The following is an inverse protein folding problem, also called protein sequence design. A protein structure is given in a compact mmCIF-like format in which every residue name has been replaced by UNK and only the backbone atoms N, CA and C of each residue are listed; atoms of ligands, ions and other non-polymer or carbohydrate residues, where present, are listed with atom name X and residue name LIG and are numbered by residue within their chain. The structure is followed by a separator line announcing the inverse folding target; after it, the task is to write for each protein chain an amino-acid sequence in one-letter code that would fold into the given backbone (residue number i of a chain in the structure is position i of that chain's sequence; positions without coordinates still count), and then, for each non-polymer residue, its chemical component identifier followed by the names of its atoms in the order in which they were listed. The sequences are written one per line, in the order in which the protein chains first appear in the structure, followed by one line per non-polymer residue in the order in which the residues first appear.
data_IF_213364676294
#
_entry.id   IF_213364676294
#
_cell.length_a   1.000
_cell.length_b   1.000
_cell.length_c   1.000
_cell.angle_alpha   90.00
_cell.angle_beta   90.00
_cell.angle_gamma   90.00
#
_symmetry.space_group_name_H-M   'P 1'
#
loop_
_entity.id
_entity.type
_entity.pdbx_description
1 polymer ?
#
# COMPACT_ATOMS: atom_id res chain seq x y z
N UNK A 1 10.25 19.27 -9.31
CA UNK A 1 11.14 18.72 -8.59
C UNK A 1 11.13 17.08 -8.87
N UNK A 2 12.16 16.69 -8.08
CA UNK A 2 12.90 15.89 -7.98
C UNK A 2 12.59 15.11 -6.14
N UNK A 3 12.07 13.98 -6.31
CA UNK A 3 11.61 13.40 -5.04
C UNK A 3 13.34 13.04 -4.14
N UNK A 4 13.26 13.46 -3.09
CA UNK A 4 14.49 13.86 -2.33
C UNK A 4 14.16 13.31 -0.34
N UNK A 5 14.73 12.40 -0.41
CA UNK A 5 14.23 12.06 0.96
C UNK A 5 14.99 10.30 1.21
N UNK A 6 14.31 9.63 2.67
CA UNK A 6 14.48 8.65 2.92
C UNK A 6 13.16 7.91 2.62
N UNK A 7 13.17 6.25 2.87
CA UNK A 7 12.15 5.22 2.09
C UNK A 7 12.73 4.45 3.12
N UNK A 8 11.42 3.95 3.94
CA UNK A 8 10.95 2.31 4.62
C UNK A 8 10.22 1.64 3.96
N UNK A 9 10.65 0.34 4.35
CA UNK A 9 9.12 -0.60 3.88
C UNK A 9 8.90 -1.28 5.25
N UNK A 10 7.74 -1.67 5.07
CA UNK A 10 7.53 -2.80 6.34
C UNK A 10 6.35 -3.74 5.32
N UNK A 11 6.10 -4.87 6.24
CA UNK A 11 5.52 -5.84 5.54
C UNK A 11 4.13 -5.69 4.84
N UNK A 12 3.35 -4.80 5.12
CA UNK A 12 2.35 -4.45 4.49
C UNK A 12 2.38 -3.02 4.37
N UNK A 13 3.61 -2.37 4.25
CA UNK A 13 3.31 -0.98 4.32
C UNK A 13 4.20 -0.10 3.79
N UNK A 14 4.64 1.20 2.87
CA UNK A 14 5.39 1.65 2.84
C UNK A 14 5.57 3.11 3.18
N UNK A 15 6.42 3.60 4.04
CA UNK A 15 6.81 5.04 4.31
C UNK A 15 8.10 5.92 3.54
N UNK A 16 7.49 7.07 3.60
CA UNK A 16 8.66 7.99 2.74
C UNK A 16 8.82 9.13 3.54
N UNK A 17 10.16 9.80 3.82
CA UNK A 17 10.49 11.08 4.27
C UNK A 17 10.94 11.85 3.46
N UNK A 18 10.57 13.40 3.31
CA UNK A 18 11.24 14.08 2.43
C UNK A 18 10.59 15.24 1.39
N UNK A 19 11.22 16.09 1.03
CA UNK A 19 10.45 16.69 -0.31
C UNK A 19 9.62 15.69 -1.66
N UNK A 20 8.60 15.67 -1.54
CA UNK A 20 7.98 15.76 -2.66
C UNK A 20 8.14 16.20 -4.18
N UNK A 21 8.24 15.65 -5.21
CA UNK A 21 8.73 15.89 -6.00
C UNK A 21 7.49 15.84 -6.98
N UNK A 22 7.50 15.76 -8.60
CA UNK A 22 6.79 15.99 -9.31
C UNK A 22 5.33 14.70 -8.65
N UNK A 23 4.28 15.32 -8.35
CA UNK A 23 2.98 14.74 -8.19
C UNK A 23 1.91 14.44 -9.25
N UNK A 24 2.54 13.68 -10.24
CA UNK A 24 1.42 14.34 -11.45
C UNK A 24 0.13 13.46 -10.91
N UNK A 25 -1.21 13.24 -11.50
CA UNK A 25 -2.04 12.66 -11.10
C UNK A 25 -2.32 11.43 -11.17
N UNK A 26 -2.34 10.50 -10.10
CA UNK A 26 -1.86 9.03 -10.12
C UNK A 26 -3.41 8.23 -8.86
N UNK A 27 -3.08 6.66 -9.30
CA UNK A 27 -4.23 5.93 -8.38
C UNK A 27 -3.28 4.64 -7.92
N UNK A 28 -3.25 4.35 -6.83
CA UNK A 28 -2.69 3.67 -6.36
C UNK A 28 -3.68 2.34 -5.54
N UNK A 29 -3.24 1.46 -5.05
CA UNK A 29 -4.65 1.08 -4.45
C UNK A 29 -4.31 0.33 -3.27
N UNK A 30 -3.07 0.86 -2.27
CA UNK A 30 -2.87 1.00 -0.96
C UNK A 30 -3.19 2.64 -0.27
N UNK A 31 -3.92 2.31 0.95
CA UNK A 31 -4.69 3.91 1.62
C UNK A 31 -2.99 4.31 1.69
N UNK A 32 -3.52 5.78 1.74
CA UNK A 32 -2.60 6.92 2.31
C UNK A 32 -2.99 7.75 3.38
N UNK A 33 -2.03 7.77 3.91
CA UNK A 33 -1.45 9.38 4.90
C UNK A 33 -0.59 10.02 3.76
N UNK A 34 -0.71 11.31 4.07
CA UNK A 34 0.31 12.04 3.58
C UNK A 34 0.68 13.12 4.93
N UNK A 35 1.12 13.55 5.97
CA UNK A 35 1.57 14.43 7.07
C UNK A 35 2.49 15.49 6.72
N UNK A 36 2.18 16.39 6.00
CA UNK A 36 3.08 17.77 5.89
C UNK A 36 4.44 17.82 7.18
N UNK A 37 5.31 18.09 6.99
CA UNK A 37 6.38 18.30 7.79
C UNK A 37 6.82 19.97 8.21
N UNK A 38 6.82 20.66 6.93
CA UNK A 38 7.19 22.23 7.14
C UNK A 38 5.63 23.29 6.71
N UNK A 39 4.80 22.32 6.79
CA UNK A 39 3.15 23.16 6.65
C UNK A 39 1.95 22.17 6.37
N UNK A 40 0.92 22.35 5.67
CA UNK A 40 -0.06 21.68 5.40
C UNK A 40 0.02 21.10 4.41
N UNK A 41 -0.14 19.57 3.99
CA UNK A 41 -0.33 19.09 2.49
C UNK A 41 -2.10 19.26 1.59
N UNK A 42 -1.82 19.24 0.69
CA UNK A 42 -2.66 19.41 -0.28
C UNK A 42 -3.08 18.17 -1.15
N UNK A 43 -4.03 17.51 -1.36
CA UNK A 43 -4.81 16.74 -1.90
C UNK A 43 -5.63 17.16 -3.57
N UNK A 44 -5.48 17.49 -4.26
CA UNK A 44 -6.15 17.29 -5.63
C UNK A 44 -6.83 16.21 -6.05
N UNK A 45 -8.34 16.22 -6.08
CA UNK A 45 -9.26 14.92 -6.68
C UNK A 45 -9.22 15.21 -8.34
N UNK A 46 -9.55 14.18 -9.05
CA UNK A 46 -9.90 13.67 -10.41
C UNK A 46 -11.42 14.58 -10.46
N UNK A 47 -12.08 14.84 -9.55
CA UNK A 47 -12.83 15.76 -9.84
C UNK A 47 -12.79 17.47 -9.60
N UNK A 48 -11.79 17.57 -9.62
CA UNK A 48 -10.76 18.92 -9.02
C UNK A 48 -11.53 19.76 -7.38
N UNK A 49 -11.62 18.98 -6.76
CA UNK A 49 -12.05 19.01 -5.29
C UNK A 49 -10.63 18.75 -4.94
N UNK A 50 -10.72 19.68 -3.91
CA UNK A 50 -9.46 19.81 -2.85
C UNK A 50 -9.62 19.74 -1.30
N UNK A 51 -9.01 19.18 -0.77
CA UNK A 51 -8.64 18.94 0.92
C UNK A 51 -7.03 19.21 0.89
N UNK A 52 -7.14 20.34 2.15
CA UNK A 52 -5.90 21.35 2.66
C UNK A 52 -5.79 20.58 4.40
N UNK A 53 -4.90 20.20 4.68
CA UNK A 53 -4.62 19.96 6.19
C UNK A 53 -3.09 19.42 6.82
N UNK A 54 -3.55 19.39 7.98
CA UNK A 54 -1.53 18.94 8.33
C UNK A 54 -1.37 17.15 8.16
N UNK A 55 -2.69 16.44 8.23
CA UNK A 55 -2.45 15.01 7.84
C UNK A 55 -4.07 14.85 7.38
N UNK A 56 -3.88 14.09 5.69
CA UNK A 56 -4.41 13.89 4.77
C UNK A 56 -4.66 12.20 4.88
N UNK A 57 -6.02 11.64 4.48
CA UNK A 57 -6.21 10.51 4.44
C UNK A 57 -6.90 10.25 2.92
N UNK A 58 -6.10 9.38 2.14
CA UNK A 58 -6.80 9.05 0.90
C UNK A 58 -7.34 7.67 0.91
N UNK A 59 -8.24 7.21 0.17
CA UNK A 59 -8.85 5.59 0.27
C UNK A 59 -8.02 5.04 -0.78
N UNK A 60 -7.80 3.78 -0.92
CA UNK A 60 -7.08 2.87 -1.87
C UNK A 60 -8.44 2.96 -2.79
N UNK A 61 -7.51 3.55 -3.80
CA UNK A 61 -8.11 3.44 -5.39
C UNK A 61 -8.64 4.55 -6.02
N UNK A 62 -8.29 6.06 -5.03
CA UNK A 62 -8.57 7.34 -5.49
C UNK A 62 -8.05 7.98 -6.24
N UNK A 63 -8.12 8.27 -7.22
CA UNK A 63 -7.12 9.31 -8.35
C UNK A 63 -7.40 10.53 -7.17
N UNK A 64 -6.04 10.65 -7.20
CA UNK A 64 -5.35 11.89 -6.99
C UNK A 64 -4.26 12.87 -7.28
N UNK A 65 -3.72 14.01 -7.00
CA UNK A 65 -2.39 14.75 -6.81
C UNK A 65 -2.14 15.25 -5.58
N UNK A 66 -0.87 14.76 -5.25
CA UNK A 66 -0.50 15.51 -3.80
C UNK A 66 0.20 16.83 -4.08
N UNK A 67 -0.22 17.90 -3.30
CA UNK A 67 0.88 19.38 -3.40
C UNK A 67 1.20 19.29 -2.01
N UNK A 68 2.46 19.51 -2.02
CA UNK A 68 3.48 19.56 -0.81
C UNK A 68 4.37 20.72 -0.73
N UNK A 69 3.73 21.42 0.48
CA UNK A 69 4.56 22.70 0.60
C UNK A 69 6.02 22.39 1.77
N UNK A 70 7.18 21.93 0.81
CA UNK A 70 8.41 21.40 1.43
C UNK A 70 8.42 20.14 1.74
N UNK A 71 8.75 19.68 2.95
CA UNK A 71 8.93 18.24 2.91
C UNK A 71 7.37 17.42 3.57
N UNK A 72 7.53 16.65 3.21
CA UNK A 72 5.82 15.60 4.37
C UNK A 72 6.64 13.98 4.20
N UNK A 73 6.15 13.21 5.43
CA UNK A 73 5.62 11.94 5.77
C UNK A 73 4.46 11.14 4.84
N UNK A 74 4.73 10.39 3.99
CA UNK A 74 3.95 9.59 3.03
C UNK A 74 4.19 8.20 3.86
N UNK A 75 2.63 7.81 4.17
CA UNK A 75 2.24 6.11 4.74
C UNK A 75 1.73 5.75 3.67
N UNK A 76 1.65 4.60 3.08
CA UNK A 76 0.93 3.45 2.15
C UNK A 76 0.76 2.39 2.87
N UNK A 77 -0.78 2.15 3.16
CA UNK A 77 -0.54 0.41 3.35
C UNK A 77 -1.40 -0.16 2.71
N UNK A 78 -1.22 -1.73 2.62
CA UNK A 78 -2.05 -2.26 2.26
C UNK A 78 -3.41 -2.47 2.81
N UNK A 79 -4.73 -2.53 2.10
CA UNK A 79 -5.96 -2.20 2.68
C UNK A 79 -6.61 -3.58 4.02
N UNK A 80 -6.03 -4.84 3.52
CA UNK A 80 -6.73 -5.80 4.10
C UNK A 80 -5.44 -5.83 5.46
N UNK A 81 -4.36 -5.17 5.78
CA UNK A 81 -3.50 -5.16 6.75
C UNK A 81 -4.35 -4.54 7.95
N UNK A 82 -4.20 -4.94 9.57
CA UNK A 82 -4.58 -4.33 10.39
C UNK A 82 -4.58 -2.72 10.29
N UNK A 83 -3.40 -1.96 10.46
CA UNK A 83 -3.64 -0.35 10.50
C UNK A 83 -4.25 -0.48 8.72
N UNK A 84 -4.32 -0.73 7.66
CA UNK A 84 -5.24 -0.36 6.39
C UNK A 84 -6.79 -0.59 7.26
N UNK A 85 -7.28 -1.32 7.57
CA UNK A 85 -8.43 -1.57 8.06
C UNK A 85 -8.98 -0.45 8.91
N UNK A 86 -8.17 -0.19 9.99
CA UNK A 86 -8.34 0.35 11.23
C UNK A 86 -7.91 1.94 10.40
N UNK A 87 -7.59 2.40 9.45
CA UNK A 87 -7.99 3.48 8.96
C UNK A 87 -8.92 3.83 8.19
N UNK A 88 -9.45 2.63 7.48
CA UNK A 88 -10.84 2.77 6.52
C UNK A 88 -11.90 2.48 7.16
N UNK A 89 -11.90 2.49 8.67
CA UNK A 89 -13.02 2.37 9.84
C UNK A 89 -13.40 3.79 10.50
N UNK A 90 -12.32 4.12 10.91
CA UNK A 90 -11.88 5.47 11.87
C UNK A 90 -11.93 6.97 10.98
N UNK A 91 -11.57 6.35 9.83
CA UNK A 91 -11.70 8.16 8.67
C UNK A 91 -13.02 7.82 8.31
N UNK A 92 -13.28 9.50 7.82
CA UNK A 92 -14.44 9.51 6.92
C UNK A 92 -14.56 8.65 6.14
N UNK A 93 -15.64 8.31 5.30
CA UNK A 93 -16.01 7.80 4.27
C UNK A 93 -15.84 8.41 3.02
N UNK A 94 -15.38 9.28 2.55
CA UNK A 94 -15.28 10.28 1.56
C UNK A 94 -13.88 9.36 0.92
N UNK A 95 -13.48 9.70 -0.19
CA UNK A 95 -12.15 9.61 -1.22
C UNK A 95 -11.11 10.42 -0.74
N UNK A 96 -10.96 11.59 0.17
CA UNK A 96 -9.96 12.39 0.58
C UNK A 96 -10.54 12.68 2.07
N UNK A 97 -9.82 12.62 2.92
CA UNK A 97 -10.71 12.82 4.15
C UNK A 97 -9.44 14.07 5.35
N UNK A 98 -9.62 14.74 6.26
CA UNK A 98 -8.62 14.82 7.30
C UNK A 98 -8.57 13.26 7.61
N UNK A 99 -6.89 13.09 8.49
CA UNK A 99 -7.04 12.07 9.27
C UNK A 99 -7.42 12.65 10.63
N UNK A 100 -8.38 11.87 11.76
CA UNK A 100 -8.56 11.98 12.95
C UNK A 100 -7.60 12.55 13.91
N UNK A 101 -7.87 13.45 14.71
CA UNK A 101 -6.63 13.90 15.69
C UNK A 101 -6.54 12.81 16.24
N UNK A 102 -6.72 11.80 16.90
CA UNK A 102 -6.68 10.62 17.62
C UNK A 102 -5.67 9.87 16.74
N UNK A 103 -5.70 9.43 15.68
CA UNK A 103 -5.26 9.07 14.20
C UNK A 103 -3.19 9.81 13.96
N UNK A 104 -3.92 10.95 14.37
CA UNK A 104 -2.57 12.10 13.89
C UNK A 104 -1.75 11.61 15.34
N UNK A 105 -2.14 11.70 15.96
CA UNK A 105 -1.34 12.02 17.51
C UNK A 105 -0.81 10.43 17.52
N UNK A 106 -0.87 9.58 17.20
CA UNK A 106 -0.28 8.22 16.79
C UNK A 106 0.89 8.11 15.84
N UNK A 107 1.16 8.97 15.46
CA UNK A 107 1.95 9.27 13.73
C UNK A 107 3.04 10.46 14.41
N UNK A 108 4.41 9.51 14.73
CA UNK A 108 5.53 10.06 14.70
C UNK A 108 6.28 10.59 13.41
N UNK A 109 6.21 11.90 13.37
CA UNK A 109 6.72 12.86 12.37
C UNK A 109 8.66 12.50 12.24
N UNK A 110 9.21 12.34 13.86
CA UNK A 110 10.57 12.21 13.97
C UNK A 110 10.87 10.97 14.29
N UNK A 111 12.47 10.43 14.33
CA UNK A 111 12.78 9.37 14.56
C UNK A 111 12.76 8.57 13.00
N UNK A 112 12.81 7.08 13.56
CA UNK A 112 12.96 6.20 12.44
C UNK A 112 11.70 5.65 11.37
N UNK A 113 11.40 6.18 10.07
CA UNK A 113 10.03 5.35 9.91
C UNK A 113 9.59 4.67 9.94
N UNK A 114 9.62 3.25 10.65
CA UNK A 114 9.14 2.45 11.04
C UNK A 114 8.43 2.45 12.49
N UNK A 115 8.87 3.62 13.20
CA UNK A 115 8.23 3.86 14.22
C UNK A 115 7.19 4.75 13.73
N UNK A 116 7.12 5.85 12.83
CA UNK A 116 6.18 6.60 12.33
C UNK A 116 4.58 5.89 12.21
N UNK A 117 4.96 4.77 12.47
CA UNK A 117 3.59 3.42 11.98
C UNK A 117 3.42 2.25 13.03
N UNK A 118 4.39 2.30 13.94
CA UNK A 118 4.17 1.41 14.82
C UNK A 118 2.94 1.79 16.12
N UNK A 119 2.42 2.91 16.26
CA UNK A 119 1.68 3.02 17.13
C UNK A 119 0.36 2.60 16.50
N UNK A 120 0.50 2.92 15.12
CA UNK A 120 -1.09 2.61 14.07
C UNK A 120 -1.49 1.28 13.93
N UNK A 121 0.02 0.64 14.12
CA UNK A 121 -0.25 -1.42 13.80
C UNK A 121 0.13 -2.14 14.95
N UNK A 122 -0.03 -1.13 16.20
CA UNK A 122 -0.68 -1.11 17.84
C UNK A 122 -1.97 -2.76 17.90
N UNK A 123 -1.82 -3.83 17.07
CA UNK A 123 -3.02 -4.79 17.11
C UNK A 123 -3.78 -4.96 18.62
N UNK A 124 -3.14 -5.03 19.19
CA UNK A 124 -4.41 -5.45 20.81
C UNK A 124 -5.04 -4.92 20.97
N UNK A 125 -5.49 -3.25 20.80
CA UNK A 125 -6.40 -2.54 21.21
C UNK A 125 -7.87 -2.77 19.82
N UNK A 126 -7.47 -3.05 18.97
CA UNK A 126 -8.59 -2.78 17.98
C UNK A 126 -8.65 -4.44 16.54
N UNK A 127 -9.06 -5.39 17.23
CA UNK A 127 -9.32 -6.38 16.55
C UNK A 127 -10.85 -5.94 15.47
N UNK A 128 -10.34 -5.35 14.19
CA UNK A 128 -11.24 -5.04 13.40
C UNK A 128 -11.85 -6.15 12.63
N UNK A 129 -12.95 -7.38 12.79
CA UNK A 129 -13.65 -8.20 12.12
C UNK A 129 -13.17 -8.18 11.08
N UNK A 130 -12.56 -8.94 9.86
CA UNK A 130 -12.74 -8.97 8.68
C UNK A 130 -13.00 -10.13 7.98
N UNK A 131 -14.25 -9.65 7.04
CA UNK A 131 -15.13 -10.86 6.83
C UNK A 131 -14.61 -12.14 6.56
N UNK A 132 -14.27 -13.61 7.25
CA UNK A 132 -13.32 -14.32 7.56
C UNK A 132 -13.35 -15.29 6.16
N UNK A 133 -14.43 -15.29 5.47
CA UNK A 133 -14.48 -15.62 4.18
C UNK A 133 -13.85 -15.08 3.33
N UNK A 134 -13.31 -13.73 3.48
CA UNK A 134 -12.89 -12.77 2.19
C UNK A 134 -11.04 -13.07 3.17
N UNK A 135 -10.87 -12.94 4.28
CA UNK A 135 -9.39 -13.32 4.68
C UNK A 135 -8.72 -14.71 4.48
N UNK A 136 -9.55 -15.89 4.41
CA UNK A 136 -9.55 -17.02 3.84
C UNK A 136 -9.44 -17.35 2.26
N UNK A 137 -9.86 -16.77 1.75
CA UNK A 137 -9.72 -16.53 0.06
C UNK A 137 -8.69 -15.74 -0.44
N UNK A 138 -8.12 -14.39 0.47
CA UNK A 138 -7.06 -13.93 0.24
C UNK A 138 -5.53 -14.80 0.40
N UNK A 139 -5.60 -15.39 1.98
CA UNK A 139 -5.05 -16.73 1.78
C UNK A 139 -5.08 -17.72 1.38
N UNK A 140 -5.85 -18.19 0.63
CA UNK A 140 -5.55 -19.62 -0.42
C UNK A 140 -5.67 -18.33 -1.70
N UNK A 141 -5.61 -17.48 -1.89
CA UNK A 141 -5.21 -16.81 -3.38
C UNK A 141 -3.01 -16.63 -2.91
N UNK A 142 -2.84 -16.32 -2.12
CA UNK A 142 -1.31 -16.11 -1.48
C UNK A 142 -1.01 -17.28 -1.72
N UNK A 143 -1.28 -18.63 -0.90
CA UNK A 143 -0.59 -19.92 -1.18
C UNK A 143 -0.75 -20.41 -1.65
N UNK A 144 -1.73 -20.38 -3.04
CA UNK A 144 -2.18 -20.89 -4.50
C UNK A 144 -1.77 -20.76 -5.68
N UNK A 145 -1.10 -21.04 -6.29
CA UNK A 145 -0.60 -20.31 -8.00
C UNK A 145 -1.62 -21.57 -9.13
N UNK A 146 -1.99 -21.07 -10.31
CA UNK A 146 -2.02 -21.47 -11.76
C UNK A 146 -3.70 -20.56 -12.38
N UNK A 147 -4.13 -21.57 -12.99
CA UNK A 147 -4.95 -21.08 -13.65
C UNK A 147 -6.65 -20.76 -13.09
N UNK A 148 -7.44 -20.06 -13.13
CA UNK A 148 -9.21 -19.73 -12.73
C UNK A 148 -8.64 -19.89 -11.39
N UNK A 149 -7.44 -18.92 -10.64
CA UNK A 149 -7.59 -18.72 -9.12
C UNK A 149 -8.79 -18.10 -7.99
N UNK A 150 -9.26 -17.28 -9.36
CA UNK A 150 -10.01 -16.36 -8.20
C UNK A 150 -11.44 -17.70 -8.02
N UNK A 151 -11.75 -18.15 -9.39
CA UNK A 151 -13.08 -18.91 -8.97
C UNK A 151 -12.39 -19.98 -8.05
N UNK A 152 -11.50 -20.44 -7.71
CA UNK A 152 -10.52 -21.87 -7.52
C UNK A 152 -11.25 -21.23 -5.35
N UNK A 153 -10.77 -20.12 -5.10
CA UNK A 153 -10.84 -18.75 -3.87
C UNK A 153 -11.82 -19.00 -3.35
N UNK A 154 -12.77 -18.40 -4.57
CA UNK A 154 -14.57 -18.19 -4.28
C UNK A 154 -14.85 -19.95 -3.56
N UNK A 155 -14.48 -20.70 -4.30
CA UNK A 155 -15.11 -21.82 -3.87
C UNK A 155 -14.80 -22.80 -2.96
N UNK A 156 -13.55 -22.34 -2.73
CA UNK A 156 -12.55 -22.75 -1.29
C UNK A 156 -13.67 -22.40 0.00
N UNK A 157 -14.21 -20.74 0.17
CA UNK A 157 -14.69 -20.47 0.84
C UNK A 157 -16.75 -20.38 1.07
N UNK A 158 -17.07 -21.25 0.04
CA UNK A 158 -18.14 -21.25 -0.29
C UNK A 158 -19.11 -19.88 -0.60
N UNK A 159 -18.54 -19.38 -1.93
CA UNK A 159 -18.81 -18.09 -2.43
C UNK A 159 -18.93 -17.96 -3.73
N UNK A 160 -19.94 -17.46 -4.62
CA UNK A 160 -19.94 -17.11 -6.06
C UNK A 160 -18.76 -16.24 -6.22
N UNK A 161 -18.40 -16.08 -7.45
CA UNK A 161 -16.69 -15.19 -7.60
C UNK A 161 -17.52 -14.00 -8.04
N UNK A 162 -19.07 -13.80 -7.55
CA UNK A 162 -19.38 -11.99 -7.57
C UNK A 162 -19.32 -11.51 -6.22
N UNK A 163 -19.39 -12.34 -5.51
CA UNK A 163 -19.90 -12.25 -3.86
C UNK A 163 -18.49 -11.97 -3.76
N UNK A 164 -17.36 -13.01 -3.94
CA UNK A 164 -15.87 -12.46 -3.59
C UNK A 164 -15.50 -10.93 -3.58
N UNK A 165 -15.90 -11.09 -5.22
CA UNK A 165 -14.92 -9.55 -5.83
C UNK A 165 -15.79 -8.53 -4.81
N UNK A 166 -16.90 -8.76 -4.37
CA UNK A 166 -17.97 -7.43 -4.04
C UNK A 166 -17.50 -7.55 -2.30
N UNK A 167 -17.17 -8.81 -1.70
CA UNK A 167 -16.46 -8.30 -0.44
C UNK A 167 -15.28 -7.96 -0.19
N UNK A 168 -14.42 -8.44 -1.32
CA UNK A 168 -12.69 -7.82 -1.64
C UNK A 168 -12.84 -5.97 -1.81
N UNK A 169 -14.33 -5.44 -2.83
CA UNK A 169 -14.45 -4.13 -2.84
C UNK A 169 -14.98 -3.31 -1.61
N UNK A 170 -15.77 -4.13 -1.20
CA UNK A 170 -16.35 -3.58 0.34
C UNK A 170 -14.94 -3.58 1.38
N UNK A 171 -14.65 -4.32 1.96
CA UNK A 171 -13.43 -4.44 2.48
C UNK A 171 -11.76 -3.79 2.67
N UNK A 172 -11.27 -4.14 1.29
CA UNK A 172 -10.45 -3.30 0.28
C UNK A 172 -10.29 -1.81 0.08
N UNK A 173 -12.08 -1.75 -0.35
CA UNK A 173 -11.84 -0.29 -0.98
C UNK A 173 -11.55 -0.22 -2.58
N UNK A 174 -10.99 -1.36 -3.23
CA UNK A 174 -10.19 -1.92 -4.49
C UNK A 174 -11.04 -3.21 -4.85
N UNK A 175 -10.92 -3.32 -6.09
CA UNK A 175 -11.29 -4.75 -6.89
C UNK A 175 -10.36 -5.93 -6.45
N UNK A 176 -11.15 -7.01 -6.40
CA UNK A 176 -10.05 -8.10 -6.24
C UNK A 176 -8.76 -7.93 -7.24
N UNK A 177 -8.60 -7.90 -8.31
CA UNK A 177 -8.14 -7.93 -9.17
C UNK A 177 -6.45 -6.82 -9.56
N UNK A 178 -7.20 -5.52 -8.78
CA UNK A 178 -6.12 -5.01 -8.08
C UNK A 178 -5.21 -5.10 -7.08
N UNK A 179 -5.99 -5.75 -6.34
CA UNK A 179 -5.46 -6.35 -5.10
C UNK A 179 -4.55 -7.33 -5.38
N UNK A 180 -4.76 -8.53 -6.03
CA UNK A 180 -3.59 -9.16 -6.90
C UNK A 180 -2.67 -8.58 -7.77
N UNK A 181 -2.93 -7.45 -8.33
CA UNK A 181 -1.49 -6.70 -9.15
C UNK A 181 -0.88 -6.25 -8.07
N UNK A 182 -1.33 -5.90 -7.16
CA UNK A 182 -0.28 -5.26 -5.97
C UNK A 182 0.48 -6.72 -5.34
N UNK A 183 0.01 -7.60 -5.18
CA UNK A 183 0.97 -9.09 -4.36
C UNK A 183 1.61 -9.46 -5.87
N UNK A 184 1.49 -9.60 -6.79
CA UNK A 184 2.61 -9.73 -7.99
C UNK A 184 3.23 -8.63 -7.54
N UNK A 185 3.50 -7.55 -7.36
CA UNK A 185 4.18 -6.50 -7.83
C UNK A 185 5.00 -6.95 -6.34
N UNK A 186 4.36 -7.10 -4.90
CA UNK A 186 5.13 -7.04 -4.11
C UNK A 186 6.09 -8.24 -4.07
N UNK A 187 5.77 -9.83 -4.72
CA UNK A 187 6.55 -10.89 -4.94
C UNK A 187 7.74 -10.54 -6.07
N UNK A 188 7.21 -9.97 -6.86
CA UNK A 188 8.85 -9.39 -7.69
C UNK A 188 9.79 -8.50 -7.50
N UNK A 189 9.48 -7.53 -6.87
CA UNK A 189 10.66 -6.97 -5.83
C UNK A 189 10.99 -7.28 -4.87
N UNK A 190 10.00 -8.26 -3.95
CA UNK A 190 11.22 -9.42 -3.02
C UNK A 190 11.69 -10.58 -3.47
N UNK A 191 11.61 -11.17 -5.25
CA UNK A 191 12.72 -12.02 -5.65
C UNK A 191 13.30 -10.84 -6.20
N UNK A 192 13.99 -10.07 -6.77
CA UNK A 192 15.12 -9.17 -7.23
C UNK A 192 15.75 -8.72 -5.60
N UNK A 193 15.08 -8.44 -4.60
CA UNK A 193 16.12 -8.52 -4.04
C UNK A 193 16.80 -9.44 -2.99
N UNK A 194 15.72 -10.65 -3.16
CA UNK A 194 16.68 -11.86 -2.94
C UNK A 194 17.56 -12.53 -3.91
N UNK A 195 17.78 -11.64 -5.26
CA UNK A 195 19.23 -11.63 -6.20
C UNK A 195 18.76 -12.13 -7.70
N UNK A 196 17.31 -12.50 -7.69
CA UNK A 196 16.81 -13.12 -9.15
C UNK A 196 16.48 -11.99 -10.05
N UNK A 197 16.95 -12.31 -11.06
CA UNK A 197 17.32 -11.44 -12.74
C UNK A 197 15.40 -10.94 -12.19
N UNK A 198 15.63 -10.34 -13.32
CA UNK A 198 14.28 -9.29 -13.74
C UNK A 198 13.24 -10.15 -14.21
N UNK A 199 13.94 -11.06 -15.28
CA UNK A 199 13.15 -11.86 -15.51
C UNK A 199 12.35 -13.76 -14.72
N UNK A 200 13.42 -14.03 -14.20
CA UNK A 200 12.90 -14.97 -13.35
C UNK A 200 11.43 -13.98 -12.20
N UNK A 201 12.11 -12.90 -11.60
CA UNK A 201 11.20 -12.31 -10.67
C UNK A 201 9.83 -12.25 -11.61
N UNK A 202 9.70 -11.83 -12.81
CA UNK A 202 8.72 -11.65 -13.46
C UNK A 202 7.60 -12.73 -13.70
N UNK A 203 8.20 -13.82 -13.72
CA UNK A 203 7.78 -15.29 -13.97
C UNK A 203 7.50 -15.31 -13.03
N UNK A 204 8.42 -15.36 -11.81
CA UNK A 204 7.68 -16.05 -10.17
C UNK A 204 6.63 -15.66 -9.98
N UNK A 205 6.58 -13.92 -10.02
CA UNK A 205 5.55 -13.18 -9.71
C UNK A 205 4.20 -13.41 -10.80
N UNK A 206 4.19 -14.46 -11.64
CA UNK A 206 2.86 -14.42 -12.18
C UNK A 206 2.80 -13.74 -13.50
N UNK A 207 3.91 -12.67 -13.96
CA UNK A 207 3.90 -11.58 -15.49
C UNK A 207 4.16 -12.39 -16.25
N UNK A 208 3.29 -11.84 -17.44
CA UNK A 208 3.92 -12.07 -18.98
C UNK A 208 5.20 -12.47 -19.28
N UNK A 209 5.90 -11.59 -18.98
CA UNK A 209 7.07 -11.02 -18.65
C UNK A 209 7.75 -10.17 -18.16
N UNK A 210 9.12 -9.50 -18.68
CA UNK A 210 9.94 -8.36 -17.72
C UNK A 210 9.49 -6.98 -17.99
N UNK A 211 8.73 -6.70 -19.33
CA UNK A 211 8.28 -5.56 -19.68
C UNK A 211 7.09 -5.27 -19.41
N UNK A 212 6.00 -6.51 -19.13
CA UNK A 212 5.02 -6.05 -18.51
C UNK A 212 5.00 -5.82 -17.00
N UNK A 213 5.99 -6.54 -16.10
CA UNK A 213 6.36 -6.38 -14.73
C UNK A 213 6.81 -4.57 -14.64
N UNK A 214 7.85 -4.37 -15.53
CA UNK A 214 8.39 -2.86 -15.61
C UNK A 214 7.02 -1.58 -15.62
N UNK A 215 5.88 -2.06 -16.83
CA UNK A 215 5.33 -1.35 -16.84
C UNK A 215 4.03 -1.26 -15.85
N UNK A 216 3.82 -2.66 -15.62
CA UNK A 216 2.80 -2.48 -13.80
C UNK A 216 3.64 -2.01 -12.69
N UNK A 217 4.79 -2.26 -12.68
CA UNK A 217 5.83 -1.41 -11.54
C UNK A 217 5.51 0.39 -11.66
N UNK A 218 5.85 0.37 -13.09
CA UNK A 218 5.78 2.52 -12.95
C UNK A 218 4.44 2.63 -13.06
N UNK A 219 3.50 2.06 -13.61
CA UNK A 219 2.04 2.32 -13.27
C UNK A 219 1.23 2.81 -12.02
N UNK A 220 1.82 1.44 -11.16
CA UNK A 220 1.40 1.34 -9.55
C UNK A 220 1.98 2.20 -8.44
N UNK A 221 3.42 1.91 -9.16
CA UNK A 221 4.19 3.00 -7.78
C UNK A 221 5.22 3.83 -8.14
N UNK A 222 5.37 4.10 -9.99
CA UNK A 222 5.65 4.95 -10.14
C UNK A 222 7.42 5.01 -10.66
N UNK A 223 7.62 3.72 -9.98
CA UNK A 223 9.54 3.38 -9.57
C UNK A 223 9.32 2.64 -10.32
N UNK A 224 10.96 1.98 -11.06
CA UNK A 224 11.14 0.62 -11.51
C UNK A 224 11.11 -0.55 -10.75
N UNK A 225 11.23 -1.49 -10.79
CA UNK A 225 11.29 -2.84 -9.78
C UNK A 225 12.68 -3.03 -9.35
N UNK A 226 13.78 -2.81 -10.08
CA UNK A 226 14.97 -2.85 -9.66
C UNK A 226 15.13 -1.36 -8.10
N UNK A 227 14.55 -0.74 -8.40
CA UNK A 227 14.61 0.48 -7.17
C UNK A 227 13.59 0.44 -6.26
N UNK A 228 12.22 -0.66 -6.45
CA UNK A 228 11.75 -1.07 -5.52
C UNK A 228 12.07 -2.09 -4.53
N UNK A 229 12.88 -3.05 -5.44
CA UNK A 229 13.50 -4.01 -4.92
C UNK A 229 14.88 -3.80 -4.08
N UNK A 230 15.81 -2.44 -4.42
CA UNK A 230 16.93 -2.19 -3.45
C UNK A 230 16.27 -1.46 -2.15
N UNK A 231 14.78 -0.91 -2.36
CA UNK A 231 14.26 -0.60 -1.09
C UNK A 231 13.53 -1.65 -0.14
N UNK A 232 12.97 -2.95 -0.50
CA UNK A 232 12.84 -4.02 0.05
C UNK A 232 14.12 -4.61 0.70
N UNK A 233 15.02 -4.77 0.26
CA UNK A 233 16.38 -5.36 0.93
C UNK A 233 16.96 -4.69 1.29
N UNK A 234 17.17 -3.62 2.28
CA UNK A 234 17.18 -2.50 3.14
C UNK A 234 16.13 -3.20 4.02
N UNK A 235 15.28 -3.40 4.32
CA UNK A 235 14.40 -3.45 5.18
C UNK A 235 14.70 -5.14 5.92
N UNK A 236 15.23 -6.32 5.13
CA UNK A 236 15.46 -7.31 5.56
C UNK A 236 17.00 -7.67 6.48
N UNK A 237 17.99 -6.81 5.65
CA UNK A 237 19.20 -6.52 6.64
C UNK A 237 19.02 -6.25 7.49
N UNK A 238 18.01 -5.13 8.05
CA UNK A 238 17.64 -4.77 9.44
C UNK A 238 17.18 -5.55 10.07
N UNK A 239 16.35 -6.69 9.66
CA UNK A 239 15.52 -7.69 10.84
C UNK A 239 17.19 -8.55 10.76
N UNK A 240 17.74 -9.05 10.11
CA UNK A 240 18.49 -9.85 10.45
C UNK A 240 19.57 -9.84 11.82
N UNK A 241 20.17 -8.20 11.99
CA UNK A 241 20.96 -7.53 12.43
C UNK A 241 20.38 -7.49 13.69
N UNK A 242 19.11 -7.30 13.70
CA UNK A 242 18.37 -7.13 15.86
C UNK A 242 17.75 -8.58 15.77
N UNK A 243 18.46 -9.64 15.35
CA UNK A 243 18.57 -11.02 16.41
C UNK A 243 19.42 -11.31 16.32
N UNK A 244 20.74 -11.20 16.54
CA UNK A 244 22.08 -11.45 17.23
C UNK A 244 22.37 -10.61 18.53
#
# INVERSE_FOLDING_TARGET
MRWSGEFSFGQSWVAFRGRCGDNAFHRHATAQISVGLDGPVTIRQADNSVVTGNALFVRPGVSHQLEAHGAALLILVEPQAFVGRRLMSETEPQNVSRLPAELQRLIQTDGALSACIAALDDDEAFKLPMDVRLGEALTFIETSNGARIIERAANEVNLSVSRLRALAQRHLGISLAKWMMLRKLRCAAEALASGCTLAEAAIDAGFSDQAHLSRSMRQVFGVTPLSAAGAIGTEQAKHSISSE
#
